data_IF_668245662446
#
_entry.id   IF_668245662446
#
_cell.length_a   1.000
_cell.length_b   1.000
_cell.length_c   1.000
_cell.angle_alpha   90.00
_cell.angle_beta   90.00
_cell.angle_gamma   90.00
#
_symmetry.space_group_name_H-M   'P 1'
#
loop_
_entity.id
_entity.type
_entity.pdbx_description
1 polymer ?
#
# COMPACT_ATOMS: atom_id res chain seq x y z
N UNK A 1 -13.48 -5.70 12.38
CA UNK A 1 -12.93 -4.36 12.66
C UNK A 1 -11.72 -4.24 13.06
N UNK A 2 -10.95 -2.89 13.07
CA UNK A 2 -9.52 -2.74 13.10
C UNK A 2 -9.50 -2.16 14.73
N UNK A 3 -8.62 -2.57 15.45
CA UNK A 3 -8.42 -2.25 16.47
C UNK A 3 -8.08 -1.01 17.28
N UNK A 4 -7.73 -0.04 15.44
CA UNK A 4 -7.73 1.42 15.35
C UNK A 4 -8.58 2.59 15.07
N UNK A 5 -8.46 3.71 15.20
CA UNK A 5 -9.61 4.64 15.00
C UNK A 5 -8.40 5.74 14.38
N UNK A 6 -9.57 5.96 13.35
CA UNK A 6 -8.69 6.99 12.23
C UNK A 6 -8.90 8.10 13.00
N UNK A 7 -7.36 9.21 12.93
CA UNK A 7 -7.36 10.60 13.27
C UNK A 7 -8.03 11.48 12.38
N UNK A 8 -7.85 12.77 12.49
CA UNK A 8 -8.99 13.92 11.80
C UNK A 8 -8.19 13.45 10.33
N UNK A 9 -6.58 13.37 9.99
CA UNK A 9 -5.51 13.37 9.20
C UNK A 9 -6.31 12.29 8.21
N UNK A 10 -6.16 11.19 9.03
CA UNK A 10 -6.54 9.70 8.12
C UNK A 10 -7.88 9.70 7.75
N UNK A 11 -9.08 10.62 8.54
CA UNK A 11 -10.36 10.10 7.85
C UNK A 11 -10.42 11.00 6.65
N UNK A 12 -9.51 12.44 6.47
CA UNK A 12 -9.86 13.37 5.64
C UNK A 12 -8.91 12.93 4.55
N UNK A 13 -8.39 12.08 4.57
CA UNK A 13 -7.62 11.46 3.41
C UNK A 13 -8.24 9.97 2.54
N UNK A 14 -9.07 9.12 3.77
CA UNK A 14 -9.98 8.44 3.40
C UNK A 14 -10.81 8.65 2.35
N UNK A 15 -11.39 10.17 3.21
CA UNK A 15 -12.99 10.73 2.34
C UNK A 15 -12.14 11.28 1.25
N UNK A 16 -11.18 12.11 1.19
CA UNK A 16 -10.58 11.82 -0.69
C UNK A 16 -10.56 10.97 -1.71
N UNK A 17 -10.15 10.20 -1.06
CA UNK A 17 -9.61 8.67 -1.48
C UNK A 17 -10.88 8.12 -1.96
N UNK A 18 -12.26 8.06 -1.35
CA UNK A 18 -13.31 7.54 -1.56
C UNK A 18 -14.06 8.54 -2.48
N UNK A 19 -13.90 9.62 -2.29
CA UNK A 19 -14.78 10.67 -3.32
C UNK A 19 -13.79 10.61 -4.71
N UNK A 20 -12.86 10.16 -4.94
CA UNK A 20 -11.91 10.30 -6.15
C UNK A 20 -11.84 9.17 -6.75
N UNK A 21 -11.96 7.99 -6.10
CA UNK A 21 -11.68 6.71 -6.54
C UNK A 21 -12.06 6.07 -7.74
N UNK A 22 -13.15 6.20 -8.43
CA UNK A 22 -13.55 5.66 -9.71
C UNK A 22 -12.97 6.79 -10.53
N UNK A 23 -12.95 7.75 -10.58
CA UNK A 23 -12.16 8.44 -11.63
C UNK A 23 -10.74 8.68 -12.17
N UNK A 24 -9.74 7.94 -10.92
CA UNK A 24 -8.27 8.16 -11.30
C UNK A 24 -8.07 6.60 -10.92
N UNK A 25 -7.00 5.78 -11.41
CA UNK A 25 -6.30 4.72 -11.57
C UNK A 25 -5.16 5.05 -10.24
N UNK A 26 -4.68 5.93 -10.04
CA UNK A 26 -3.28 6.17 -9.31
C UNK A 26 -3.83 7.36 -8.04
N UNK A 27 -3.35 7.12 -7.27
CA UNK A 27 -3.45 8.56 -6.29
C UNK A 27 -2.34 8.61 -5.47
N UNK A 28 -1.68 9.91 -5.09
CA UNK A 28 -0.50 10.19 -4.44
C UNK A 28 -1.32 10.89 -3.24
N UNK A 29 -1.25 10.22 -1.81
CA UNK A 29 -1.45 10.33 -0.27
C UNK A 29 -0.14 10.73 0.03
N UNK A 30 -0.07 12.37 0.76
CA UNK A 30 0.86 13.38 1.49
C UNK A 30 0.38 13.28 2.98
N UNK A 31 1.36 12.57 3.66
CA UNK A 31 0.85 12.50 5.19
C UNK A 31 2.26 13.03 5.42
N UNK A 32 2.63 13.18 6.51
CA UNK A 32 3.79 13.63 7.33
C UNK A 32 4.13 13.03 7.78
N UNK A 33 5.79 12.15 7.98
CA UNK A 33 6.05 11.02 9.06
C UNK A 33 5.53 11.62 10.72
N UNK A 34 5.30 10.42 11.33
CA UNK A 34 4.39 10.39 12.95
C UNK A 34 2.95 10.41 13.01
N UNK A 35 2.14 10.80 11.54
CA UNK A 35 0.72 11.16 11.23
C UNK A 35 0.29 9.64 10.96
N UNK A 36 0.98 8.57 11.04
CA UNK A 36 0.21 7.38 10.85
C UNK A 36 -0.31 6.63 9.72
N UNK A 37 0.47 6.88 8.73
CA UNK A 37 0.77 6.11 6.96
C UNK A 37 0.79 4.94 7.24
N UNK A 38 1.02 4.19 8.01
CA UNK A 38 0.54 2.17 7.91
C UNK A 38 -0.56 2.48 9.10
N UNK A 39 -0.91 3.43 9.29
CA UNK A 39 -2.03 3.08 10.01
C UNK A 39 -3.84 3.81 8.48
N UNK A 40 -3.43 4.82 7.60
CA UNK A 40 -3.82 4.81 6.74
C UNK A 40 -4.19 3.71 5.59
N UNK A 41 -2.77 3.13 5.48
CA UNK A 41 -2.64 1.70 4.47
C UNK A 41 -3.48 0.95 5.61
N UNK A 42 -3.52 0.47 6.89
CA UNK A 42 -4.36 -0.27 7.27
C UNK A 42 -5.91 -0.43 6.66
N UNK A 43 -6.23 0.97 7.49
CA UNK A 43 -8.08 1.23 6.90
C UNK A 43 -7.76 1.02 5.66
N UNK A 44 -7.03 1.62 4.22
CA UNK A 44 -7.42 1.22 2.74
C UNK A 44 -7.34 -0.29 2.42
N UNK A 45 -6.72 -1.53 3.23
CA UNK A 45 -6.10 -2.65 3.34
C UNK A 45 -7.36 -3.34 3.71
N UNK A 46 -7.80 -3.33 4.89
CA UNK A 46 -9.32 -3.71 5.66
C UNK A 46 -10.13 -3.68 4.50
N UNK A 47 -10.38 -2.42 3.88
CA UNK A 47 -11.73 -2.30 3.52
C UNK A 47 -11.29 -3.14 1.59
N UNK A 48 -10.42 -3.42 1.51
CA UNK A 48 -10.35 -4.06 0.16
C UNK A 48 -10.63 -5.40 0.50
N UNK A 49 -9.66 -5.47 1.91
CA UNK A 49 -9.42 -7.38 2.03
C UNK A 49 -10.89 -7.43 2.34
N UNK A 50 -11.75 -6.87 3.05
CA UNK A 50 -13.20 -7.33 3.64
C UNK A 50 -14.22 -7.50 2.05
N UNK A 51 -13.70 -7.49 1.25
CA UNK A 51 -14.55 -7.95 0.12
C UNK A 51 -13.64 -8.92 -0.75
N UNK A 52 -12.68 -9.61 -0.85
CA UNK A 52 -11.88 -10.32 -1.02
C UNK A 52 -10.78 -10.14 -2.06
N UNK A 53 -10.94 -8.93 -2.02
CA UNK A 53 -9.73 -7.95 -2.45
C UNK A 53 -8.38 -8.01 -2.31
N UNK A 54 -7.14 -8.35 -3.05
CA UNK A 54 -5.35 -8.50 -2.77
C UNK A 54 -5.14 -7.08 -2.55
N UNK A 55 -4.35 -7.06 -1.74
CA UNK A 55 -3.62 -6.00 -1.51
C UNK A 55 -2.10 -6.27 -1.54
N UNK A 56 -0.99 -5.47 -2.23
CA UNK A 56 -0.11 -5.69 -1.79
C UNK A 56 0.53 -4.08 -1.23
N UNK A 57 1.26 -4.35 -0.53
CA UNK A 57 1.72 -3.35 0.59
C UNK A 57 3.45 -3.44 0.02
N UNK A 58 4.33 -2.34 -0.75
CA UNK A 58 5.55 -2.45 -0.93
C UNK A 58 5.81 -1.29 0.39
N UNK A 59 6.36 -1.89 1.21
CA UNK A 59 8.30 -1.09 2.13
C UNK A 59 8.68 -0.90 1.42
N UNK A 60 9.96 0.40 1.95
CA UNK A 60 10.58 0.85 1.37
C UNK A 60 11.91 0.07 1.11
N UNK A 61 12.45 -0.59 2.34
CA UNK A 61 12.97 -1.46 2.81
C UNK A 61 12.81 -3.05 3.36
N UNK A 62 13.55 -3.67 2.96
CA UNK A 62 13.79 -5.19 3.77
C UNK A 62 13.62 -5.39 5.01
N UNK A 63 14.40 -4.55 5.52
CA UNK A 63 13.97 -4.79 7.42
C UNK A 63 12.61 -4.10 7.79
N UNK A 64 11.94 -3.33 7.06
CA UNK A 64 10.89 -3.06 7.60
C UNK A 64 9.64 -3.83 7.19
N UNK A 65 9.57 -4.99 6.84
CA UNK A 65 8.66 -6.30 6.36
C UNK A 65 8.03 -6.53 7.87
N UNK A 66 8.95 -7.13 8.39
CA UNK A 66 8.82 -7.61 9.54
C UNK A 66 7.56 -6.43 10.44
N UNK A 67 8.09 -5.03 11.17
CA UNK A 67 7.41 -4.06 11.50
C UNK A 67 6.10 -3.55 10.68
N UNK A 68 5.91 -4.00 9.27
CA UNK A 68 4.81 -3.33 8.73
C UNK A 68 3.70 -4.48 8.84
N UNK A 69 4.11 -5.75 8.65
CA UNK A 69 2.94 -7.07 9.01
C UNK A 69 2.62 -7.12 10.62
N UNK A 70 3.37 -6.57 11.65
CA UNK A 70 3.24 -6.76 12.58
C UNK A 70 1.97 -5.90 13.40
N UNK A 71 2.32 -4.49 12.63
CA UNK A 71 1.56 -3.26 12.90
C UNK A 71 0.45 -3.33 11.82
N UNK A 72 0.28 -4.45 11.19
CA UNK A 72 -0.97 -4.46 10.20
C UNK A 72 -2.00 -5.62 11.31
N UNK A 73 -0.95 -6.78 11.88
CA UNK A 73 -1.77 -7.71 12.92
C UNK A 73 -2.32 -6.89 14.30
N UNK A 74 -1.42 -5.67 14.94
CA UNK A 74 -2.30 -5.52 15.85
C UNK A 74 -3.27 -4.51 15.34
N UNK A 75 -3.30 -3.58 14.27
CA UNK A 75 -4.21 -2.98 13.65
C UNK A 75 -5.87 -3.72 13.54
N UNK A 76 -5.35 -5.08 13.76
CA UNK A 76 -6.67 -5.78 13.34
C UNK A 76 -7.10 -6.32 11.75
N UNK A 77 -5.76 -6.25 11.36
CA UNK A 77 -5.77 -7.29 9.94
C UNK A 77 -5.69 -8.59 10.31
N UNK A 78 -6.63 -9.41 9.22
CA UNK A 78 -5.84 -11.05 9.76
C UNK A 78 -4.63 -11.40 9.29
N UNK A 79 -4.01 -11.75 10.22
CA UNK A 79 -2.77 -12.07 10.39
C UNK A 79 -2.61 -13.66 9.40
N UNK A 80 -3.41 -14.30 9.36
CA UNK A 80 -3.70 -15.46 8.46
C UNK A 80 -3.42 -15.36 7.05
N UNK A 81 -4.45 -14.25 6.84
CA UNK A 81 -4.32 -13.92 4.80
C UNK A 81 -2.65 -12.66 5.10
N UNK A 82 -2.03 -12.53 5.63
CA UNK A 82 -0.72 -11.80 5.65
C UNK A 82 0.21 -12.88 4.99
N UNK A 83 0.88 -12.81 3.85
CA UNK A 83 1.95 -13.38 2.67
C UNK A 83 2.99 -12.69 2.79
N UNK A 84 4.12 -12.30 3.13
CA UNK A 84 5.80 -12.29 2.64
C UNK A 84 6.38 -12.67 1.55
N UNK A 85 6.37 -11.66 0.45
CA UNK A 85 7.23 -11.94 -0.82
C UNK A 85 8.30 -11.60 -0.42
N UNK A 86 9.03 -12.42 -0.14
CA UNK A 86 10.48 -13.06 0.13
C UNK A 86 11.18 -14.21 -0.21
N UNK A 87 12.87 -14.20 -0.41
CA UNK A 87 13.41 -15.30 -0.66
C UNK A 87 13.70 -16.15 0.35
N UNK A 88 12.74 -17.25 -0.04
CA UNK A 88 12.49 -18.05 0.69
C UNK A 88 11.79 -18.58 2.31
N UNK A 89 10.90 -17.47 2.17
CA UNK A 89 9.98 -17.53 3.36
C UNK A 89 8.75 -18.65 3.50
N UNK A 90 9.02 -18.76 4.78
CA UNK A 90 7.92 -20.27 4.66
C UNK A 90 6.48 -19.97 4.55
N UNK A 91 6.11 -19.02 4.77
CA UNK A 91 4.79 -18.08 4.52
C UNK A 91 4.69 -17.65 3.33
N UNK A 92 5.40 -17.98 2.76
CA UNK A 92 4.89 -17.21 1.42
C UNK A 92 3.68 -17.78 0.29
N UNK A 93 2.47 -17.49 0.46
CA UNK A 93 1.10 -17.85 -0.09
C UNK A 93 0.79 -16.84 -1.19
N UNK A 94 0.71 -16.90 -2.47
CA UNK A 94 0.42 -16.08 -3.63
C UNK A 94 -1.50 -15.79 -2.83
N UNK A 95 -1.94 -16.60 -2.87
CA UNK A 95 -3.23 -16.52 -2.99
C UNK A 95 -3.96 -15.53 -1.73
N UNK A 96 -3.25 -15.39 -0.32
CA UNK A 96 -3.54 -14.98 0.70
C UNK A 96 -4.13 -13.06 -0.07
N UNK A 97 -4.89 -12.79 0.48
CA UNK A 97 -5.75 -11.41 0.35
C UNK A 97 -4.27 -10.39 0.45
N UNK A 98 -3.80 -10.27 1.50
CA UNK A 98 -2.46 -9.45 2.15
C UNK A 98 -0.95 -9.82 1.50
N UNK A 99 -0.16 -8.88 0.63
CA UNK A 99 0.80 -9.16 0.35
C UNK A 99 1.56 -8.25 0.48
N UNK A 100 3.00 -8.69 1.45
CA UNK A 100 3.87 -7.41 1.65
C UNK A 100 5.22 -7.87 1.30
N UNK A 101 5.60 -6.42 0.60
CA UNK A 101 7.34 -6.83 0.04
C UNK A 101 8.02 -5.50 0.23
N UNK A 102 9.19 -5.79 0.20
CA UNK A 102 10.16 -4.95 -0.29
C UNK A 102 10.14 -4.07 -1.59
N UNK A 103 10.48 -3.09 -1.41
CA UNK A 103 11.03 -2.88 -3.44
C UNK A 103 11.98 -3.15 -3.68
N UNK A 104 13.03 -3.16 -2.67
CA UNK A 104 14.40 -4.32 -2.91
C UNK A 104 14.16 -5.48 -3.23
N UNK A 105 13.27 -5.98 -2.57
CA UNK A 105 13.12 -7.42 -3.25
C UNK A 105 12.08 -7.78 -4.42
N UNK A 106 11.26 -6.86 -4.51
CA UNK A 106 10.61 -7.08 -6.49
C UNK A 106 11.21 -6.27 -7.30
N UNK A 107 12.40 -5.75 -7.04
CA UNK A 107 13.10 -4.87 -7.89
C UNK A 107 14.15 -6.78 -8.51
N UNK A 108 14.03 -7.59 -7.49
CA UNK A 108 15.03 -9.13 -8.04
C UNK A 108 13.52 -10.19 -8.60
N UNK A 109 12.58 -9.98 -8.09
CA UNK A 109 11.45 -10.86 -8.69
C UNK A 109 10.26 -10.43 -9.54
N UNK A 110 9.83 -11.14 -10.06
CA UNK A 110 8.19 -11.35 -11.14
C UNK A 110 7.43 -10.64 -10.22
N UNK A 111 6.64 -9.57 -10.43
CA UNK A 111 5.81 -8.99 -9.90
C UNK A 111 4.48 -9.49 -9.94
N UNK A 112 4.03 -9.79 -8.93
CA UNK A 112 2.66 -10.06 -8.60
C UNK A 112 1.71 -9.72 -9.49
N UNK A 113 0.92 -10.28 -10.35
CA UNK A 113 -0.05 -10.23 -11.04
C UNK A 113 -1.25 -10.02 -10.98
N UNK A 114 -1.83 -10.90 -9.96
CA UNK A 114 -3.15 -10.89 -9.42
C UNK A 114 -3.26 -9.77 -8.22
N UNK A 115 -3.35 -8.46 -8.44
CA UNK A 115 -3.74 -7.67 -7.00
C UNK A 115 -4.38 -7.01 -7.73
N UNK A 116 -5.64 -6.35 -6.67
CA UNK A 116 -6.27 -5.04 -7.15
C UNK A 116 -6.04 -4.02 -6.52
N UNK A 117 -4.94 -3.64 -5.73
CA UNK A 117 -4.45 -2.88 -4.99
C UNK A 117 -2.92 -2.68 -5.07
N UNK A 118 -2.13 -1.84 -5.33
CA UNK A 118 -0.95 -1.56 -5.09
C UNK A 118 -0.51 -0.34 -4.04
N UNK A 119 -0.43 -0.59 -2.75
CA UNK A 119 -0.13 0.98 -1.88
C UNK A 119 1.90 0.70 -1.89
N UNK A 120 2.30 1.67 -2.10
CA UNK A 120 4.14 2.06 -1.77
C UNK A 120 3.65 2.83 -1.36
N UNK A 121 4.57 2.11 0.27
CA UNK A 121 5.16 3.08 1.52
C UNK A 121 6.64 4.22 0.68
N UNK A 122 6.70 5.29 1.04
CA UNK A 122 7.72 6.33 1.07
C UNK A 122 8.20 6.16 -0.92
N UNK A 123 6.83 6.51 -1.16
CA UNK A 123 6.97 6.48 -2.85
C UNK A 123 7.90 7.10 -2.95
N UNK A 124 8.16 8.37 -2.67
CA UNK A 124 9.50 9.91 -2.88
C UNK A 124 10.49 8.92 -2.95
N UNK A 125 11.21 8.08 -2.71
CA UNK A 125 11.88 7.50 -2.93
C UNK A 125 12.28 6.24 -4.61
N UNK A 126 11.21 6.97 -5.56
CA UNK A 126 11.30 7.23 -7.01
C UNK A 126 12.45 5.97 -7.50
N UNK A 127 11.75 4.32 -6.57
CA UNK A 127 12.92 3.22 -7.82
C UNK A 127 12.54 2.70 -8.85
N UNK A 128 13.01 2.77 -9.64
CA UNK A 128 12.80 2.79 -11.37
C UNK A 128 12.11 1.85 -11.53
N UNK A 129 12.33 0.44 -10.97
CA UNK A 129 11.47 -0.77 -11.44
C UNK A 129 9.81 -0.93 -10.75
N UNK A 130 9.73 -0.21 -9.70
CA UNK A 130 8.90 0.09 -9.23
C UNK A 130 7.59 0.91 -10.27
N UNK A 131 8.37 2.12 -10.06
CA UNK A 131 7.93 2.66 -11.86
C UNK A 131 7.62 2.46 -12.65
N UNK A 132 8.04 1.27 -13.15
CA UNK A 132 7.31 0.80 -14.18
C UNK A 132 6.22 -0.42 -14.22
N UNK A 133 6.10 -0.99 -13.08
CA UNK A 133 5.14 -2.07 -12.76
C UNK A 133 4.23 -0.88 -12.52
N UNK A 134 3.99 0.35 -11.84
CA UNK A 134 3.07 1.28 -11.50
C UNK A 134 2.54 1.83 -12.95
N UNK A 135 3.63 2.22 -13.84
CA UNK A 135 3.01 2.54 -15.51
C UNK A 135 2.46 1.13 -16.07
N UNK A 136 2.58 0.03 -15.77
CA UNK A 136 2.20 -0.69 -16.59
C UNK A 136 0.73 -1.05 -15.97
N UNK A 137 0.59 -1.19 -14.37
CA UNK A 137 -0.53 -1.30 -13.92
C UNK A 137 -1.61 -0.74 -13.71
N UNK A 138 -1.68 0.78 -14.04
CA UNK A 138 -2.37 1.97 -14.68
C UNK A 138 -2.89 2.00 -15.97
N UNK A 139 -1.72 1.67 -16.47
CA UNK A 139 -2.41 1.27 -18.35
C UNK A 139 -3.13 0.22 -18.44
N UNK A 140 -2.43 -0.68 -17.83
CA UNK A 140 -3.87 -2.36 -18.18
C UNK A 140 -4.80 -1.89 -17.56
N UNK A 141 -5.01 -1.14 -16.57
CA UNK A 141 -6.15 -1.16 -15.65
C UNK A 141 -6.58 -2.05 -14.97
N UNK A 142 -5.32 -3.06 -14.79
CA UNK A 142 -5.75 -4.19 -13.43
C UNK A 142 -5.80 -3.89 -11.92
N UNK A 143 -5.08 -2.86 -11.41
CA UNK A 143 -5.23 -2.66 -9.95
C UNK A 143 -5.07 -0.98 -10.03
N UNK A 144 -5.62 -0.49 -8.40
CA UNK A 144 -5.51 0.78 -8.27
C UNK A 144 -4.37 0.93 -7.91
N UNK A 145 -3.51 2.32 -7.73
CA UNK A 145 -2.14 2.24 -7.09
C UNK A 145 -2.30 3.47 -5.77
N UNK A 146 -2.33 3.40 -5.23
CA UNK A 146 -1.66 4.38 -3.79
C UNK A 146 0.07 4.35 -3.52
N UNK A 147 0.70 5.67 -3.79
CA UNK A 147 1.29 6.01 -3.15
C UNK A 147 1.62 6.71 -2.07
N UNK A 148 2.21 6.52 -0.90
CA UNK A 148 2.44 7.45 0.41
C UNK A 148 3.46 7.88 0.58
N UNK A 149 3.74 8.59 1.10
CA UNK A 149 4.51 9.89 1.17
C UNK A 149 4.82 10.66 2.60
N UNK A 150 5.80 11.33 2.71
CA UNK A 150 6.47 11.91 4.11
C UNK A 150 6.50 13.18 3.08
N UNK A 151 6.78 13.30 2.01
CA UNK A 151 6.70 14.68 0.90
C UNK A 151 6.04 14.54 -0.23
N UNK A 152 5.78 15.94 -0.80
CA UNK A 152 5.17 16.37 -1.66
C UNK A 152 5.35 15.83 -2.93
N UNK A 153 6.76 15.15 -2.84
CA UNK A 153 7.51 14.80 -4.26
C UNK A 153 6.98 13.60 -4.68
N UNK A 154 6.14 14.09 -5.62
CA UNK A 154 5.68 12.50 -6.46
C UNK A 154 6.20 11.84 -7.20
N UNK A 155 6.46 10.60 -7.18
CA UNK A 155 7.03 9.37 -7.47
C UNK A 155 5.48 8.49 -8.53
N UNK A 156 4.23 8.29 -7.68
CA UNK A 156 3.14 8.26 -8.49
C UNK A 156 3.08 9.14 -9.18
N UNK A 157 2.46 8.73 -10.64
CA UNK A 157 1.23 9.65 -11.27
C UNK A 157 -0.35 9.56 -10.58
N UNK A 158 -0.61 10.65 -10.42
CA UNK A 158 -2.16 10.64 -9.71
C UNK A 158 -2.38 12.25 -9.43
N UNK A 159 -3.66 12.77 -8.72
CA UNK A 159 -3.50 13.05 -7.86
C UNK A 159 -2.86 13.53 -6.29
N UNK A 160 -2.50 14.44 -6.39
CA UNK A 160 -2.33 14.48 -4.94
C UNK A 160 -2.96 14.95 -3.99
N UNK A 161 -3.65 14.51 -3.00
CA UNK A 161 -4.39 14.46 -1.91
C UNK A 161 -3.54 14.44 -0.43
N UNK A 162 -3.79 15.57 -0.04
CA UNK A 162 -2.77 15.95 1.07
C UNK A 162 -3.84 15.85 2.36
N UNK A 163 -3.04 15.63 3.56
CA UNK A 163 -3.68 15.69 4.71
C UNK A 163 -3.36 16.69 5.10
N UNK A 164 -3.78 17.19 5.94
CA UNK A 164 -3.30 18.53 6.86
C UNK A 164 -2.75 18.23 7.66
N UNK A 165 -1.82 19.03 8.63
CA UNK A 165 -1.33 18.39 10.14
C UNK A 165 -2.54 18.39 10.94
#
# INVERSE_FOLDING_TARGET
MLNITPNFAQERGLNMLRRTWKAHDSFMVYAPTGSGKTGLAAFIASGLVSRGMRVLFVAPYTILINQTAQRFTEYGLPEDQISFIWRDHPNYDPNLLIQIASADTLIRREFPKNIDLLIVDEAHLRKRRILKEIERITAEKKAKVIGLSGTPFCAVPGPLLSTPD
#
